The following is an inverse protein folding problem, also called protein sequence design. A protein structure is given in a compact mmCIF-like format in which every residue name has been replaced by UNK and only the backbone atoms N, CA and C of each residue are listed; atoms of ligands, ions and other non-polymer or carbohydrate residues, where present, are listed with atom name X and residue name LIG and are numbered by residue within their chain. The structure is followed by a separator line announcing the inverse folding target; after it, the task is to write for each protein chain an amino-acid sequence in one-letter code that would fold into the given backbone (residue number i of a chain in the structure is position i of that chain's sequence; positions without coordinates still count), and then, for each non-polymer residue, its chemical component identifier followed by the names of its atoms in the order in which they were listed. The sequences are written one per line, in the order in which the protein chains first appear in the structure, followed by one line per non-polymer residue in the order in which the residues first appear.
data_IF_751843410741
#
_entry.id   IF_751843410741
#
_cell.length_a   1.000
_cell.length_b   1.000
_cell.length_c   1.000
_cell.angle_alpha   90.00
_cell.angle_beta   90.00
_cell.angle_gamma   90.00
#
_symmetry.space_group_name_H-M   'P 1'
#
loop_
_entity.id
_entity.type
_entity.pdbx_description
1 polymer ?
#
# COMPACT_ATOMS: atom_id res chain seq x y z
N UNK A 1 -8.77 19.37 8.07
CA UNK A 1 -9.25 18.79 6.93
C UNK A 1 -7.95 18.63 6.07
N UNK A 2 -6.95 18.40 6.16
CA UNK A 2 -5.43 18.35 5.40
C UNK A 2 -5.65 17.40 4.63
N UNK A 3 -6.08 16.02 5.20
CA UNK A 3 -6.21 15.34 3.76
C UNK A 3 -6.97 15.53 3.39
N UNK A 4 -8.54 15.45 3.38
CA UNK A 4 -9.12 16.38 2.00
C UNK A 4 -8.91 16.97 0.73
N UNK A 5 -7.99 17.82 1.41
CA UNK A 5 -7.29 19.32 0.19
C UNK A 5 -6.04 18.16 -0.63
N UNK A 6 -5.37 16.79 0.02
CA UNK A 6 -4.34 16.43 -0.97
C UNK A 6 -5.22 15.47 -1.87
N UNK A 7 -6.80 14.77 -1.03
CA UNK A 7 -7.83 14.20 -1.50
C UNK A 7 -8.27 14.58 -3.21
N UNK A 8 -8.48 16.19 -3.17
CA UNK A 8 -8.69 16.78 -3.79
C UNK A 8 -7.58 17.20 -4.92
N UNK A 9 -6.44 17.40 -4.66
CA UNK A 9 -5.65 16.88 -5.58
C UNK A 9 -5.68 16.01 -6.51
N UNK A 10 -5.73 14.56 -6.31
CA UNK A 10 -6.10 13.67 -7.14
C UNK A 10 -7.02 13.61 -7.35
N UNK A 11 -8.48 14.32 -7.45
CA UNK A 11 -9.73 14.22 -8.83
C UNK A 11 -9.54 15.64 -9.74
N UNK A 12 -8.72 16.56 -9.29
CA UNK A 12 -8.29 18.02 -9.79
C UNK A 12 -7.20 17.67 -11.22
N UNK A 13 -6.37 16.48 -10.13
CA UNK A 13 -5.23 15.95 -11.32
C UNK A 13 -5.92 14.78 -12.53
N UNK A 14 -6.70 14.51 -11.97
CA UNK A 14 -7.67 12.95 -13.08
C UNK A 14 -6.60 11.99 -12.58
N UNK A 15 -6.62 12.24 -11.55
CA UNK A 15 -5.59 10.88 -11.18
C UNK A 15 -6.29 9.91 -9.73
N UNK A 16 -6.45 8.44 -10.21
CA UNK A 16 -7.01 7.20 -9.54
C UNK A 16 -5.88 7.08 -8.02
N UNK A 17 -7.31 7.08 -7.07
CA UNK A 17 -6.38 6.64 -5.48
C UNK A 17 -7.43 5.43 -5.09
N UNK A 18 -7.14 4.83 -4.45
CA UNK A 18 -8.46 3.95 -3.99
C UNK A 18 -8.47 3.95 -2.17
N UNK A 19 -7.23 4.87 -1.37
CA UNK A 19 -7.12 4.61 -0.50
C UNK A 19 -6.55 5.86 0.19
N UNK A 20 -6.50 6.15 1.57
CA UNK A 20 -5.59 7.63 2.11
C UNK A 20 -5.25 7.27 3.27
N UNK A 21 -4.28 7.06 4.42
CA UNK A 21 -3.85 7.26 5.42
C UNK A 21 -4.05 8.54 5.76
N UNK A 22 -4.60 8.50 6.69
CA UNK A 22 -4.45 10.28 7.25
C UNK A 22 -3.99 10.57 8.93
N UNK A 23 -2.86 9.88 9.24
CA UNK A 23 -2.65 9.79 10.75
C UNK A 23 -1.20 9.17 10.35
N UNK A 24 -0.44 8.87 9.50
CA UNK A 24 0.83 8.59 9.66
C UNK A 24 1.91 9.14 10.57
N UNK A 25 2.14 8.78 11.60
CA UNK A 25 3.47 8.88 12.08
C UNK A 25 3.40 9.28 13.90
N UNK A 26 4.45 8.91 14.79
CA UNK A 26 4.01 9.41 15.98
C UNK A 26 3.85 11.12 16.07
N UNK A 27 2.78 10.87 17.29
CA UNK A 27 1.88 11.89 17.47
C UNK A 27 0.93 12.68 16.82
N UNK A 28 0.77 12.29 15.53
CA UNK A 28 -0.28 13.10 14.62
C UNK A 28 -1.62 12.67 14.81
N UNK A 29 -1.84 11.68 15.64
CA UNK A 29 -3.51 11.57 16.28
C UNK A 29 -4.26 11.65 14.75
N UNK A 30 -5.40 11.69 15.53
CA UNK A 30 -6.42 12.16 14.03
C UNK A 30 -7.85 12.84 14.92
N UNK A 31 -8.75 13.91 14.46
CA UNK A 31 -9.76 14.86 14.49
C UNK A 31 -10.82 14.14 13.55
N UNK A 32 -12.04 14.47 13.94
CA UNK A 32 -13.12 14.19 13.05
C UNK A 32 -13.43 12.89 11.97
N UNK A 33 -12.86 12.06 12.55
CA UNK A 33 -12.83 10.30 11.94
C UNK A 33 -13.66 10.36 11.14
N UNK A 34 -14.84 10.49 11.03
CA UNK A 34 -15.98 9.98 10.67
C UNK A 34 -16.29 11.00 9.23
N UNK A 35 -16.33 12.23 9.79
CA UNK A 35 -16.21 13.35 8.43
C UNK A 35 -15.13 13.14 7.12
N UNK A 36 -13.91 12.75 7.91
CA UNK A 36 -12.88 12.81 7.09
C UNK A 36 -13.27 11.04 6.19
N UNK A 37 -13.67 10.48 6.78
CA UNK A 37 -14.47 8.95 5.95
C UNK A 37 -15.34 9.51 4.96
N UNK A 38 -16.16 9.94 4.95
CA UNK A 38 -17.33 10.36 4.11
C UNK A 38 -16.80 11.56 2.87
N UNK A 39 -15.74 12.71 3.49
CA UNK A 39 -15.22 13.18 2.52
C UNK A 39 -14.11 12.69 1.72
N UNK A 40 -13.75 11.33 1.88
CA UNK A 40 -12.54 10.50 1.24
C UNK A 40 -13.85 9.63 0.09
N UNK A 41 -14.67 9.26 0.62
CA UNK A 41 -16.09 7.89 0.11
C UNK A 41 -16.69 9.27 -0.86
N UNK A 42 -16.92 10.31 -0.75
CA UNK A 42 -17.43 11.05 -1.99
C UNK A 42 -16.29 11.52 -3.09
N UNK A 43 -15.26 11.19 -3.04
CA UNK A 43 -13.85 11.14 -4.07
C UNK A 43 -13.80 9.94 -4.37
N UNK A 44 -14.26 8.91 -4.19
CA UNK A 44 -14.23 7.54 -4.09
C UNK A 44 -12.97 6.64 -3.41
N UNK A 45 -12.29 7.37 -2.50
CA UNK A 45 -11.48 7.05 -1.51
C UNK A 45 -11.70 6.00 -0.32
N UNK A 46 -10.91 5.18 -0.09
CA UNK A 46 -11.19 4.61 1.33
C UNK A 46 -10.44 5.50 2.39
N UNK A 47 -11.25 5.41 3.68
CA UNK A 47 -10.18 5.50 4.93
C UNK A 47 -8.97 4.54 4.83
N UNK A 48 -8.30 4.80 5.28
CA UNK A 48 -6.87 4.04 6.69
C UNK A 48 -6.61 4.79 7.66
N UNK A 49 -6.10 4.40 8.60
CA UNK A 49 -5.39 4.62 9.44
C UNK A 49 -3.78 3.74 9.68
N UNK A 50 -3.29 4.58 10.32
CA UNK A 50 -1.83 3.94 10.97
C UNK A 50 -2.37 3.55 12.22
N UNK A 51 -1.93 2.05 13.10
CA UNK A 51 -2.09 1.35 14.20
C UNK A 51 -0.88 0.93 14.92
N UNK A 52 -0.70 2.45 15.89
CA UNK A 52 0.40 2.39 16.44
C UNK A 52 0.15 1.41 18.11
N UNK A 53 -0.89 1.93 18.68
CA UNK A 53 -1.33 1.43 20.20
C UNK A 53 -1.84 0.35 20.31
N UNK A 54 -1.86 -0.66 19.16
CA UNK A 54 -2.72 -1.90 19.41
C UNK A 54 -3.81 -1.90 18.30
N UNK A 55 -4.82 -2.41 19.09
CA UNK A 55 -5.87 -2.91 18.38
C UNK A 55 -7.46 -2.60 18.81
N UNK A 56 -7.42 -2.01 20.57
CA UNK A 56 -8.27 -1.12 21.69
C UNK A 56 -9.78 -0.56 20.89
N UNK A 57 -8.94 0.45 19.69
CA UNK A 57 -9.65 1.37 19.42
C UNK A 57 -10.35 0.57 17.63
N UNK A 58 -10.23 -0.36 17.59
CA UNK A 58 -10.17 -0.62 16.03
C UNK A 58 -11.76 -0.17 15.50
N UNK A 59 -12.48 -1.22 16.50
CA UNK A 59 -13.81 -1.45 16.57
C UNK A 59 -14.58 0.26 15.86
N UNK A 60 -13.74 1.24 16.97
CA UNK A 60 -15.01 2.53 17.05
C UNK A 60 -13.79 3.28 15.83
N UNK A 61 -12.82 3.05 15.48
CA UNK A 61 -11.84 3.29 14.39
C UNK A 61 -12.73 2.81 12.56
N UNK A 62 -13.12 1.74 12.67
CA UNK A 62 -13.98 0.74 11.61
C UNK A 62 -15.44 1.48 11.50
N UNK A 63 -16.15 1.60 12.89
CA UNK A 63 -17.58 2.35 12.37
C UNK A 63 -17.25 3.59 12.25
N UNK A 64 -16.66 4.63 11.88
CA UNK A 64 -16.05 5.67 11.74
C UNK A 64 -15.22 5.86 10.23
N UNK A 65 -15.60 4.56 9.41
CA UNK A 65 -15.13 4.48 7.99
C UNK A 65 -13.97 3.88 7.58
N UNK A 66 -12.98 3.45 8.76
CA UNK A 66 -11.53 2.53 8.62
C UNK A 66 -11.82 1.56 7.24
N UNK A 67 -11.51 1.92 6.51
CA UNK A 67 -10.94 0.03 5.36
C UNK A 67 -9.65 -0.64 5.60
N UNK A 68 -8.35 0.42 5.75
CA UNK A 68 -7.38 -0.19 5.72
C UNK A 68 -6.30 0.21 7.08
N UNK A 69 -5.60 -0.89 7.19
CA UNK A 69 -4.71 -0.60 8.62
C UNK A 69 -3.18 -1.05 8.15
N UNK A 70 -2.17 -0.01 8.75
CA UNK A 70 -0.87 0.02 8.74
C UNK A 70 -0.34 0.19 9.82
N UNK A 71 0.16 -1.08 10.18
CA UNK A 71 0.63 -1.45 11.58
C UNK A 71 2.31 -0.63 11.48
N UNK A 72 1.91 -0.05 12.95
CA UNK A 72 3.16 0.84 13.21
C UNK A 72 4.23 -0.22 13.63
N UNK A 73 5.89 -0.05 13.30
CA UNK A 73 7.12 -0.57 14.40
C UNK A 73 7.29 -0.67 15.74
N UNK A 74 6.82 0.41 15.66
CA UNK A 74 6.89 0.40 17.64
C UNK A 74 5.63 -0.56 18.28
N UNK A 75 4.65 -0.70 17.59
CA UNK A 75 3.83 -2.02 17.40
C UNK A 75 4.45 -3.02 17.38
N UNK A 76 4.69 -3.46 15.60
CA UNK A 76 4.93 -4.80 15.36
C UNK A 76 6.38 -5.69 15.41
N UNK A 77 7.18 -4.00 15.69
CA UNK A 77 8.44 -4.49 15.17
C UNK A 77 9.70 -5.35 16.42
N UNK A 78 8.83 -6.37 17.35
CA UNK A 78 9.60 -7.54 17.66
C UNK A 78 9.55 -8.46 17.26
N UNK A 79 8.64 -8.56 16.07
CA UNK A 79 8.42 -9.49 14.55
C UNK A 79 7.84 -10.70 15.08
N UNK A 80 8.62 -12.07 14.12
CA UNK A 80 7.97 -12.68 14.74
C UNK A 80 6.52 -13.38 14.61
N UNK A 81 6.50 -13.73 15.37
CA UNK A 81 4.85 -14.16 15.92
C UNK A 81 4.05 -13.21 16.38
N UNK A 82 4.71 -12.09 16.71
CA UNK A 82 4.25 -10.69 17.52
C UNK A 82 3.67 -10.10 16.31
N UNK A 83 4.31 -10.10 15.28
CA UNK A 83 4.43 -9.34 14.26
C UNK A 83 2.79 -9.86 13.18
N UNK A 84 3.33 -11.21 13.19
CA UNK A 84 1.47 -12.11 12.58
C UNK A 84 0.68 -12.18 13.11
N UNK A 85 0.90 -11.90 14.78
CA UNK A 85 -0.47 -12.31 15.70
C UNK A 85 -1.26 -10.47 15.32
N UNK A 86 -0.45 -9.58 15.50
CA UNK A 86 -0.51 -8.02 15.32
C UNK A 86 -1.57 -8.02 13.74
N UNK A 87 -1.15 -8.46 13.23
CA UNK A 87 -1.35 -8.61 11.26
C UNK A 87 -2.98 -9.41 11.29
N UNK A 88 -3.37 -10.38 11.73
CA UNK A 88 -4.27 -10.88 12.11
C UNK A 88 -5.18 -10.15 12.79
N UNK A 89 -4.93 -9.42 13.73
CA UNK A 89 -5.86 -8.67 14.66
C UNK A 89 -6.43 -7.95 14.48
N UNK A 90 -5.47 -7.10 13.27
CA UNK A 90 -5.80 -6.06 12.64
C UNK A 90 -6.56 -6.00 11.23
N UNK A 91 -6.16 -7.34 10.65
CA UNK A 91 -7.20 -7.88 9.86
C UNK A 91 -8.42 -8.38 9.84
N UNK A 92 -8.45 -9.03 11.07
CA UNK A 92 -9.82 -9.25 11.84
C UNK A 92 -10.94 -8.68 12.09
N UNK A 93 -9.99 -7.33 13.38
CA UNK A 93 -10.24 -5.91 13.56
C UNK A 93 -11.56 -5.39 12.41
N UNK A 94 -11.19 -5.22 11.18
CA UNK A 94 -11.93 -4.98 9.90
C UNK A 94 -13.27 -5.65 9.92
N UNK A 95 -12.72 -6.88 9.79
CA UNK A 95 -13.99 -7.33 9.39
C UNK A 95 -15.03 -7.97 10.19
N UNK A 96 -14.59 -8.11 11.75
CA UNK A 96 -15.32 -8.32 12.69
C UNK A 96 -16.73 -7.06 13.16
N UNK A 97 -16.08 -5.78 12.25
CA UNK A 97 -16.72 -4.62 12.60
C UNK A 97 -17.41 -3.90 11.42
N UNK A 98 -17.03 -4.64 10.09
CA UNK A 98 -17.54 -3.90 9.08
C UNK A 98 -18.24 -5.09 7.85
N UNK A 99 -18.57 -4.97 6.77
CA UNK A 99 -18.52 -5.53 5.78
C UNK A 99 -17.74 -6.09 4.88
N UNK A 100 -16.77 -4.89 4.93
CA UNK A 100 -15.38 -4.97 4.35
C UNK A 100 -14.58 -6.61 4.37
N UNK A 101 -13.84 -6.54 3.84
CA UNK A 101 -12.51 -8.03 3.55
C UNK A 101 -11.50 -7.14 4.52
N UNK A 102 -10.61 -7.73 5.06
CA UNK A 102 -9.46 -7.50 5.72
C UNK A 102 -8.30 -6.75 5.34
N UNK A 103 -8.00 -5.67 5.14
CA UNK A 103 -6.84 -5.28 4.91
C UNK A 103 -5.60 -4.41 5.86
N UNK A 104 -4.71 -4.87 5.80
CA UNK A 104 -3.40 -4.59 6.62
C UNK A 104 -1.86 -4.14 5.48
N UNK A 105 -1.35 -3.69 6.24
CA UNK A 105 -0.01 -3.02 5.65
C UNK A 105 1.03 -3.44 6.83
N UNK A 106 1.95 -4.37 6.57
CA UNK A 106 2.68 -4.60 8.03
C UNK A 106 4.26 -4.64 7.14
N UNK A 107 5.18 -4.07 8.50
CA UNK A 107 6.53 -4.22 8.14
C UNK A 107 7.32 -4.93 8.58
N UNK A 108 6.62 -5.67 9.39
CA UNK A 108 7.59 -7.13 9.69
C UNK A 108 6.37 -7.68 9.66
N UNK A 109 7.09 -9.42 9.62
CA UNK A 109 5.92 -10.66 9.72
C UNK A 109 6.74 -11.72 9.81
N UNK A 110 5.80 -12.77 9.71
CA UNK A 110 6.23 -13.86 10.23
C UNK A 110 5.70 -15.37 8.76
N UNK A 111 6.20 -16.20 8.59
CA UNK A 111 5.54 -17.72 8.35
C UNK A 111 3.93 -17.69 8.02
N UNK A 112 3.59 -17.74 7.12
CA UNK A 112 1.43 -17.35 7.38
C UNK A 112 1.33 -15.39 7.44
N UNK A 113 1.85 -15.01 6.65
CA UNK A 113 1.24 -13.58 7.30
C UNK A 113 0.80 -13.14 5.69
N UNK A 114 0.98 -14.02 4.90
CA UNK A 114 0.02 -13.68 3.32
C UNK A 114 -1.36 -13.80 3.49
N UNK A 115 -2.06 -14.18 4.73
CA UNK A 115 -3.56 -14.22 4.98
C UNK A 115 -4.01 -12.93 5.83
N UNK A 116 -3.24 -12.36 6.25
CA UNK A 116 -3.66 -11.02 7.02
C UNK A 116 -3.21 -9.58 6.19
N UNK A 117 -2.10 -9.23 5.29
CA UNK A 117 -1.46 -7.90 5.26
C UNK A 117 -0.76 -8.30 4.08
N UNK A 118 -0.15 -6.96 3.47
CA UNK A 118 0.72 -6.48 2.60
C UNK A 118 1.82 -6.55 3.13
N UNK A 119 2.87 -6.73 2.41
CA UNK A 119 4.22 -6.77 3.21
C UNK A 119 4.84 -5.39 2.43
N UNK A 120 4.90 -4.03 3.28
CA UNK A 120 5.81 -3.31 3.22
C UNK A 120 7.15 -3.68 3.02
N UNK A 121 8.12 -2.80 2.41
CA UNK A 121 9.73 -2.88 2.42
C UNK A 121 10.23 -2.16 3.12
N UNK A 122 9.69 -1.39 4.10
CA UNK A 122 10.66 -0.74 5.02
C UNK A 122 10.67 1.31 4.69
N UNK A 123 11.49 2.12 5.20
CA UNK A 123 11.82 3.12 4.80
C UNK A 123 13.00 2.98 4.02
N UNK A 124 12.72 3.95 3.02
CA UNK A 124 14.37 3.98 2.06
C UNK A 124 14.27 5.59 1.38
N UNK A 125 15.36 5.64 0.60
CA UNK A 125 15.13 7.19 -0.03
C UNK A 125 15.38 6.44 -1.54
N UNK A 126 14.73 7.11 -1.81
CA UNK A 126 14.37 7.29 -3.06
C UNK A 126 15.23 7.80 -4.37
N UNK A 127 15.85 6.71 -4.68
CA UNK A 127 17.02 6.17 -5.87
C UNK A 127 16.77 5.34 -7.01
N UNK A 128 17.95 5.59 -7.85
CA UNK A 128 17.85 3.94 -8.85
C UNK A 128 18.48 3.37 -8.69
N UNK A 129 19.18 3.13 -7.23
CA UNK A 129 19.23 1.88 -6.61
C UNK A 129 18.51 1.36 -5.96
N UNK A 130 17.12 2.28 -5.20
CA UNK A 130 15.93 1.67 -4.89
C UNK A 130 15.06 0.98 -5.61
N UNK A 131 14.67 1.63 -6.61
CA UNK A 131 14.47 0.55 -7.54
C UNK A 131 14.83 -0.70 -8.02
N UNK A 132 16.35 -0.41 -8.10
CA UNK A 132 17.13 -1.81 -9.01
C UNK A 132 17.33 -2.49 -7.66
N UNK A 133 16.88 -2.59 -6.29
CA UNK A 133 16.95 -3.63 -5.12
C UNK A 133 15.64 -3.71 -4.84
N UNK A 134 14.37 -3.14 -4.95
CA UNK A 134 12.98 -3.63 -5.15
C UNK A 134 12.66 -4.63 -6.16
N UNK A 135 13.12 -4.61 -7.23
CA UNK A 135 12.23 -5.59 -7.92
C UNK A 135 12.80 -7.29 -7.81
N UNK A 136 14.17 -7.73 -7.32
CA UNK A 136 14.37 -8.58 -6.85
C UNK A 136 13.43 -8.80 -4.80
N UNK A 137 13.71 -7.89 -4.61
CA UNK A 137 12.88 -7.91 -3.07
C UNK A 137 11.22 -8.62 -3.40
N UNK A 138 10.92 -8.08 -3.98
CA UNK A 138 9.40 -8.80 -4.75
C UNK A 138 9.02 -9.79 -5.14
N UNK A 139 10.36 -10.25 -6.11
CA UNK A 139 10.69 -11.46 -6.53
C UNK A 139 10.79 -12.49 -5.63
N UNK A 140 11.53 -12.77 -4.83
CA UNK A 140 11.96 -13.25 -3.54
C UNK A 140 10.76 -13.02 -2.43
N UNK A 141 9.68 -12.29 -2.53
CA UNK A 141 8.69 -12.70 -1.47
C UNK A 141 7.84 -13.36 -1.86
N UNK A 142 7.51 -12.95 -3.46
CA UNK A 142 6.72 -14.27 -4.14
C UNK A 142 7.33 -15.80 -3.63
N UNK A 143 8.41 -16.04 -3.93
CA UNK A 143 9.11 -17.26 -3.92
C UNK A 143 8.69 -17.72 -2.28
N UNK A 144 8.97 -16.58 -1.48
CA UNK A 144 8.43 -17.17 0.07
C UNK A 144 6.78 -16.90 0.48
N UNK A 145 6.04 -16.98 -0.69
CA UNK A 145 4.47 -17.03 -0.57
C UNK A 145 3.68 -15.69 -0.55
N UNK A 146 4.94 -14.99 -0.43
CA UNK A 146 3.59 -13.41 0.27
C UNK A 146 3.42 -13.16 -1.48
N UNK A 147 1.99 -12.83 -1.34
CA UNK A 147 1.50 -12.31 -3.13
C UNK A 147 1.27 -11.39 -3.25
N UNK A 148 1.28 -10.63 -2.41
CA UNK A 148 1.02 -9.23 -2.10
C UNK A 148 2.20 -8.81 -1.13
N UNK A 149 3.12 -7.35 -2.06
CA UNK A 149 4.42 -6.85 -1.47
C UNK A 149 4.40 -5.84 -2.29
N UNK A 150 4.86 -4.51 -1.59
CA UNK A 150 5.32 -3.23 -2.19
C UNK A 150 6.23 -2.56 -1.28
N UNK A 151 6.12 -1.08 -1.56
CA UNK A 151 7.41 0.19 -0.93
C UNK A 151 7.17 1.08 -1.09
N UNK A 152 7.45 2.33 -0.86
CA UNK A 152 7.19 3.28 -1.16
C UNK A 152 6.97 4.22 -2.63
N UNK A 153 6.38 4.43 -3.34
CA UNK A 153 6.81 5.36 -5.00
C UNK A 153 7.77 6.13 -4.53
N UNK A 154 8.73 6.17 -4.77
CA UNK A 154 10.30 6.72 -4.55
C UNK A 154 10.45 7.30 -3.01
N UNK A 155 10.14 6.05 -2.89
CA UNK A 155 10.90 5.88 -1.02
C UNK A 155 10.55 6.90 -0.27
N UNK A 156 10.29 6.57 0.86
CA UNK A 156 9.91 7.93 2.02
C UNK A 156 10.88 9.34 2.30
N UNK A 157 11.97 9.03 2.12
CA UNK A 157 12.91 9.76 2.03
C UNK A 157 13.59 10.17 0.56
N UNK A 158 14.17 11.11 0.16
CA UNK A 158 14.90 12.65 -1.06
C UNK A 158 14.18 11.74 -1.96
N UNK A 159 14.42 11.44 -3.20
CA UNK A 159 13.95 10.92 -4.53
C UNK A 159 13.73 12.21 -5.42
N UNK A 160 13.37 12.13 -7.05
CA UNK A 160 13.13 13.02 -7.43
C UNK A 160 11.97 12.96 -8.77
N UNK A 161 11.67 13.81 -9.45
CA UNK A 161 10.84 13.79 -10.52
C UNK A 161 11.25 12.22 -11.69
N UNK A 162 12.48 11.94 -11.66
CA UNK A 162 12.72 10.69 -12.87
C UNK A 162 12.42 10.07 -12.14
N UNK A 163 12.98 9.82 -10.32
CA UNK A 163 13.12 8.19 -9.97
C UNK A 163 11.51 8.46 -9.74
N UNK A 164 10.72 8.98 -9.39
CA UNK A 164 9.04 9.06 -9.03
C UNK A 164 8.33 8.13 -9.99
N UNK A 165 9.11 8.92 -11.19
CA UNK A 165 8.28 8.67 -12.20
C UNK A 165 8.53 6.88 -12.79
N UNK A 166 9.77 7.10 -12.71
CA UNK A 166 10.24 5.15 -12.86
C UNK A 166 9.73 4.05 -12.38
N UNK A 167 9.97 4.63 -10.72
CA UNK A 167 9.02 3.82 -9.93
C UNK A 167 7.69 3.45 -9.84
N UNK A 168 7.20 4.63 -10.03
CA UNK A 168 5.39 4.50 -10.23
C UNK A 168 5.51 3.46 -11.49
N UNK A 169 5.78 4.30 -12.94
CA UNK A 169 5.11 2.76 -13.51
C UNK A 169 5.68 1.70 -13.84
N UNK A 170 6.52 0.75 -12.91
CA UNK A 170 6.81 -0.29 -12.59
C UNK A 170 5.61 -1.01 -11.84
N UNK A 171 5.98 -0.03 -10.43
CA UNK A 171 4.70 -0.40 -9.00
C UNK A 171 3.33 -0.72 -9.62
N UNK A 172 2.98 0.05 -10.92
CA UNK A 172 1.43 -0.04 -11.41
C UNK A 172 1.04 -1.76 -12.08
N UNK A 173 2.04 -2.67 -12.06
CA UNK A 173 2.31 -4.05 -12.52
C UNK A 173 2.28 -5.12 -10.83
N UNK A 174 2.26 -4.32 -9.58
CA UNK A 174 2.28 -4.73 -8.66
C UNK A 174 0.68 -4.94 -8.17
N UNK A 175 0.55 -5.41 -7.37
CA UNK A 175 -0.99 -6.38 -6.84
C UNK A 175 -1.63 -4.90 -5.96
N UNK A 176 -0.32 -3.95 -5.04
CA UNK A 176 -1.05 -3.39 -4.81
C UNK A 176 0.46 -1.90 -4.63
N UNK A 177 0.06 -0.73 -4.66
CA UNK A 177 0.59 0.14 -4.60
C UNK A 177 0.42 1.32 -3.43
N UNK A 178 1.33 2.39 -3.19
CA UNK A 178 1.43 2.97 -1.81
C UNK A 178 2.31 4.36 -2.13
N UNK A 179 2.19 5.27 -2.19
CA UNK A 179 2.81 6.44 -1.51
C UNK A 179 3.10 6.96 -0.58
N UNK A 180 4.04 7.47 0.26
CA UNK A 180 4.21 7.59 1.52
C UNK A 180 4.85 9.18 1.68
N UNK A 181 3.90 10.12 2.66
CA UNK A 181 4.47 11.40 2.32
C UNK A 181 4.90 12.05 4.16
N UNK A 182 5.29 13.11 3.94
CA UNK A 182 5.48 13.67 5.29
C UNK A 182 7.02 13.68 5.89
N UNK A 183 8.11 13.09 5.15
CA UNK A 183 9.32 12.82 5.83
C UNK A 183 10.35 13.49 4.38
N UNK A 184 9.85 14.09 3.31
CA UNK A 184 10.59 14.27 2.04
C UNK A 184 10.65 15.93 2.13
N UNK A 185 11.63 16.09 1.29
CA UNK A 185 11.91 18.00 1.52
C UNK A 185 10.84 18.59 0.01
N UNK A 186 9.78 17.62 -0.46
CA UNK A 186 8.82 18.01 -1.66
C UNK A 186 8.03 16.98 -0.89
N UNK A 187 6.61 17.13 -0.73
CA UNK A 187 5.33 15.94 -0.77
C UNK A 187 5.48 14.82 -2.11
N UNK A 188 4.99 13.74 -1.63
CA UNK A 188 5.27 12.61 -2.41
C UNK A 188 4.16 12.76 -3.19
N UNK A 189 3.54 12.84 -3.77
CA UNK A 189 2.28 12.81 -4.30
C UNK A 189 2.47 13.02 -5.98
N UNK A 190 1.43 12.13 -6.83
CA UNK A 190 2.02 11.90 -8.19
C UNK A 190 1.84 13.09 -9.26
N UNK A 191 1.07 13.93 -8.72
CA UNK A 191 0.71 15.57 -9.16
C UNK A 191 2.09 16.70 -9.03
N UNK A 192 2.75 16.37 -8.17
CA UNK A 192 3.88 17.21 -7.49
C UNK A 192 4.95 17.77 -8.10
N UNK A 193 5.63 16.83 -9.21
CA UNK A 193 6.64 17.57 -10.32
C UNK A 193 6.42 18.06 -11.58
N UNK A 194 4.91 18.33 -11.75
CA UNK A 194 4.63 18.84 -13.22
C UNK A 194 4.65 18.16 -14.03
N UNK A 195 4.72 18.86 -15.36
CA UNK A 195 4.84 18.41 -16.81
C UNK A 195 6.33 18.19 -17.17
N UNK A 196 6.81 16.95 -17.80
CA UNK A 196 6.00 15.75 -18.36
C UNK A 196 5.63 14.65 -17.11
N UNK A 197 5.97 14.85 -15.98
CA UNK A 197 5.56 13.73 -14.72
C UNK A 197 4.26 13.31 -14.69
N UNK A 198 3.71 14.60 -14.21
CA UNK A 198 2.34 14.39 -14.04
C UNK A 198 1.50 13.62 -15.13
N UNK A 199 1.64 13.74 -16.33
CA UNK A 199 0.79 13.33 -17.34
C UNK A 199 1.03 12.00 -17.23
N UNK A 200 2.50 11.49 -17.36
CA UNK A 200 3.04 9.72 -17.56
C UNK A 200 2.58 9.69 -15.88
N UNK A 201 2.63 10.00 -14.91
CA UNK A 201 1.88 9.16 -13.84
C UNK A 201 0.68 8.65 -13.91
N UNK A 202 0.21 9.63 -14.38
CA UNK A 202 -1.57 9.96 -14.56
C UNK A 202 -1.84 8.65 -15.88
N UNK A 203 -0.88 8.58 -16.49
CA UNK A 203 -1.26 7.51 -17.34
C UNK A 203 -0.95 5.88 -17.10
N UNK A 204 -0.15 5.84 -16.07
CA UNK A 204 0.04 4.74 -15.70
C UNK A 204 -0.75 4.33 -14.29
N UNK A 205 -1.29 5.25 -13.77
CA UNK A 205 -2.51 4.72 -12.38
C UNK A 205 -3.81 4.94 -13.77
N UNK A 206 -4.16 5.46 -14.46
CA UNK A 206 -4.95 4.89 -15.42
C UNK A 206 -4.92 3.67 -16.12
N UNK A 207 -3.87 3.41 -16.58
CA UNK A 207 -3.59 1.82 -17.35
C UNK A 207 -3.78 0.54 -15.80
N UNK A 208 -3.54 1.24 -14.69
CA UNK A 208 -3.56 -0.03 -13.59
C UNK A 208 -4.89 0.10 -13.32
N UNK A 209 -6.33 1.10 -13.56
CA UNK A 209 -7.40 0.82 -13.08
C UNK A 209 -7.39 0.09 -14.53
N UNK A 210 -7.68 -0.10 -15.62
CA UNK A 210 -7.76 -1.04 -16.45
C UNK A 210 -7.61 -2.08 -16.53
N UNK A 211 -6.45 -2.27 -16.21
CA UNK A 211 -5.59 -3.58 -15.61
C UNK A 211 -6.38 -4.30 -14.31
N UNK A 212 -7.56 -3.65 -14.12
CA UNK A 212 -8.11 -4.44 -12.49
C UNK A 212 -8.79 -5.76 -12.78
N UNK A 213 -9.30 -5.47 -13.63
CA UNK A 213 -10.00 -7.10 -14.32
C UNK A 213 -9.07 -8.22 -14.12
N UNK A 214 -7.99 -8.06 -15.09
CA UNK A 214 -6.79 -9.27 -14.98
C UNK A 214 -6.52 -8.73 -13.68
N UNK A 215 -6.02 -8.03 -12.80
CA UNK A 215 -5.41 -8.24 -11.33
C UNK A 215 -5.78 -8.92 -10.26
N UNK A 216 -7.30 -8.24 -10.38
CA UNK A 216 -8.31 -9.11 -10.02
C UNK A 216 -8.19 -10.55 -10.09
N UNK A 217 -7.96 -11.22 -11.15
CA UNK A 217 -8.28 -12.57 -11.06
C UNK A 217 -7.11 -13.41 -10.65
N UNK A 218 -5.93 -12.59 -10.82
CA UNK A 218 -4.59 -13.48 -10.17
C UNK A 218 -4.76 -12.94 -8.49
N UNK A 219 -5.38 -11.87 -8.01
CA UNK A 219 -5.85 -11.67 -6.62
C UNK A 219 -6.37 -13.26 -6.84
N UNK A 220 -7.62 -13.24 -7.10
CA UNK A 220 -8.14 -14.42 -6.88
C UNK A 220 -7.35 -16.11 -6.71
N UNK A 221 -6.58 -16.50 -7.89
CA UNK A 221 -5.72 -17.41 -7.76
C UNK A 221 -4.99 -17.34 -6.72
N UNK A 222 -3.95 -16.27 -6.25
CA UNK A 222 -3.31 -16.35 -4.96
C UNK A 222 -4.43 -17.17 -3.75
N UNK A 223 -5.56 -16.82 -3.81
CA UNK A 223 -6.06 -17.30 -2.85
C UNK A 223 -6.20 -18.56 -3.08
N UNK A 224 -6.23 -19.51 -4.10
CA UNK A 224 -6.35 -20.41 -4.52
C UNK A 224 -5.10 -21.83 -4.33
N UNK A 225 -4.22 -20.79 -5.15
CA UNK A 225 -2.61 -21.48 -5.77
C UNK A 225 -1.16 -21.15 -4.53
N UNK A 226 -1.57 -20.25 -3.85
CA UNK A 226 -0.42 -19.22 -3.34
C UNK A 226 0.01 -18.24 -4.41
N UNK A 227 -0.02 -18.56 -5.49
CA UNK A 227 0.73 -17.72 -6.47
C UNK A 227 0.40 -16.38 -6.78
N UNK A 228 1.20 -15.94 -6.55
CA UNK A 228 0.69 -13.96 -6.50
C UNK A 228 0.62 -13.60 -8.06
N UNK A 229 0.32 -12.32 -8.62
CA UNK A 229 1.10 -12.04 -9.65
C UNK A 229 2.27 -11.43 -10.55
N UNK A 230 2.96 -11.32 -9.52
CA UNK A 230 4.71 -11.14 -9.68
C UNK A 230 5.34 -12.67 -9.78
N UNK A 231 6.03 -13.05 -10.78
CA UNK A 231 6.45 -13.90 -10.91
C UNK A 231 7.73 -14.21 -11.33
N UNK A 232 8.53 -14.58 -11.07
CA UNK A 232 10.22 -14.39 -11.12
C UNK A 232 10.53 -15.24 -12.05
N UNK A 233 11.42 -15.24 -13.45
CA UNK A 233 11.01 -16.06 -14.70
C UNK A 233 11.13 -17.68 -14.20
N UNK A 234 11.99 -18.02 -13.37
CA UNK A 234 12.01 -19.51 -12.74
C UNK A 234 10.49 -20.38 -12.35
N UNK A 235 9.28 -18.89 -12.15
CA UNK A 235 8.24 -19.98 -11.85
C UNK A 235 7.04 -19.99 -12.87
N UNK A 236 7.30 -19.73 -14.11
CA UNK A 236 6.92 -19.98 -15.32
C UNK A 236 7.11 -21.84 -15.60
N UNK A 237 5.82 -22.76 -15.39
CA UNK A 237 6.17 -23.89 -15.97
C UNK A 237 6.88 -24.08 -17.52
N UNK A 238 6.59 -23.14 -17.86
CA UNK A 238 7.48 -23.29 -19.38
C UNK A 238 9.34 -22.88 -19.44
N UNK A 239 9.25 -22.39 -18.12
CA UNK A 239 11.15 -22.44 -18.00
C UNK A 239 11.81 -23.43 -17.58
N UNK A 240 11.01 -25.20 -17.61
CA UNK A 240 11.84 -25.81 -17.68
C UNK A 240 12.89 -26.49 -19.24
N UNK A 241 13.83 -26.85 -18.33
CA UNK A 241 15.09 -26.47 -19.63
C UNK A 241 14.69 -27.57 -20.91
N UNK A 242 14.42 -26.79 -22.12
CA UNK A 242 15.10 -27.99 -23.21
C UNK A 242 15.92 -28.55 -23.00
#
# INVERSE_FOLDING_TARGET
MDALKVADGYVENDMPNGWMLVNDGYGCGHEDLAETAEGLQDRGMQLGLWTQDGIDKIADQVKAGQRVAKLDVAWVGAGYKFALDGCKDAYRGIEDNSDARGFTYAPESWAGAQRCGVQWSGDQYGTWDYIRWQIPTYAGATMSGLAYTTGDVDGIFGGSAKTYTRDLQWKMFLGTTMTMDGWAASDKQPFRYGEPYTTINRDYLKLKESLLPYQYSYAHEATKTGVGMVRPPSTSPRAAPM
#
